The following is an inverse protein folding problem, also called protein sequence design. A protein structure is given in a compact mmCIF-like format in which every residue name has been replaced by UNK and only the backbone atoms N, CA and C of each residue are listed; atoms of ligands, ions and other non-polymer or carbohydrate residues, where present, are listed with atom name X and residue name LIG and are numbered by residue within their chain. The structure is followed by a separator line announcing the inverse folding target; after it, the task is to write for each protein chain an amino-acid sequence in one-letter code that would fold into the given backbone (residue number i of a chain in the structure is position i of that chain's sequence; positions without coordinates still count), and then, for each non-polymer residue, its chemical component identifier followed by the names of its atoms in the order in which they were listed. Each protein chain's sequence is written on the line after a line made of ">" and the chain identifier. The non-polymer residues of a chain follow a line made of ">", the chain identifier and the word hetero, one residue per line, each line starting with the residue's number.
data_IF_493531455236
#
_entry.id   IF_493531455236
#
_cell.length_a   1.000
_cell.length_b   1.000
_cell.length_c   1.000
_cell.angle_alpha   90.00
_cell.angle_beta   90.00
_cell.angle_gamma   90.00
#
_symmetry.space_group_name_H-M   'P 1'
#
loop_
_entity.id
_entity.type
_entity.pdbx_description
1 polymer ?
#
# COMPACT_ATOMS: atom_id res chain seq x y z
N UNK A 1 18.34 -4.46 -16.92
CA UNK A 1 18.04 -3.34 -17.73
C UNK A 1 17.98 -2.35 -17.06
N UNK A 2 18.33 -1.12 -17.15
CA UNK A 2 18.01 -0.26 -16.92
C UNK A 2 16.51 0.43 -15.88
N UNK A 3 16.00 0.03 -15.08
CA UNK A 3 15.32 0.69 -14.97
C UNK A 3 14.31 2.18 -15.34
N UNK A 4 13.49 2.45 -16.37
CA UNK A 4 13.54 3.81 -16.95
C UNK A 4 12.25 4.78 -15.63
N UNK A 5 12.63 5.74 -16.23
CA UNK A 5 12.25 6.91 -15.22
C UNK A 5 10.89 7.81 -15.98
N UNK A 6 10.19 7.77 -15.15
CA UNK A 6 8.77 8.72 -15.03
C UNK A 6 9.08 9.77 -14.81
N UNK A 7 8.72 11.19 -15.39
CA UNK A 7 8.92 12.59 -14.76
C UNK A 7 7.51 12.85 -14.07
N UNK A 8 8.33 13.14 -12.63
CA UNK A 8 7.56 13.42 -11.57
C UNK A 8 7.56 15.19 -11.17
N UNK A 9 6.73 15.98 -11.55
CA UNK A 9 6.32 17.00 -11.19
C UNK A 9 6.08 17.97 -10.15
N UNK A 10 6.33 17.31 -9.48
CA UNK A 10 6.92 17.95 -7.76
C UNK A 10 8.21 16.99 -6.95
N UNK A 11 8.23 17.57 -5.84
CA UNK A 11 9.23 16.74 -5.19
C UNK A 11 8.80 15.95 -3.75
N UNK A 12 8.92 14.76 -3.56
CA UNK A 12 9.08 13.82 -2.23
C UNK A 12 9.03 14.75 -1.17
N UNK A 13 8.35 14.76 -0.17
CA UNK A 13 8.93 15.23 1.40
C UNK A 13 9.31 13.70 2.53
N UNK A 14 9.83 14.11 3.70
CA UNK A 14 10.06 13.11 4.45
C UNK A 14 9.65 13.39 5.67
N UNK A 15 9.08 12.57 6.60
CA UNK A 15 8.59 13.25 7.81
C UNK A 15 9.78 13.58 8.27
N UNK A 16 9.79 14.56 9.50
CA UNK A 16 11.02 15.27 10.22
C UNK A 16 11.48 14.11 11.36
N UNK A 17 10.86 13.82 11.81
CA UNK A 17 11.06 12.68 13.09
C UNK A 17 11.03 10.75 12.30
N UNK A 18 11.94 10.68 10.79
CA UNK A 18 11.41 9.65 10.15
C UNK A 18 12.61 8.53 11.01
N UNK A 19 13.83 8.92 11.58
CA UNK A 19 14.74 8.38 11.79
C UNK A 19 14.05 7.78 13.39
N UNK A 20 13.54 8.31 14.57
CA UNK A 20 12.83 7.87 15.12
C UNK A 20 11.60 7.22 15.25
N UNK A 21 10.94 7.48 14.42
CA UNK A 21 9.90 6.27 14.01
C UNK A 21 10.30 5.26 13.52
N UNK A 22 11.25 5.09 12.69
CA UNK A 22 11.59 3.78 12.08
C UNK A 22 12.42 2.86 13.28
N UNK A 23 13.45 4.06 14.45
CA UNK A 23 13.79 3.32 15.52
C UNK A 23 12.81 2.41 16.56
N UNK A 24 11.53 3.40 16.83
CA UNK A 24 10.35 2.43 17.12
C UNK A 24 9.75 1.40 16.54
N UNK A 25 9.45 1.67 15.29
CA UNK A 25 9.01 0.38 14.44
C UNK A 25 9.63 -0.72 14.72
N UNK A 26 10.67 -0.57 14.81
CA UNK A 26 11.68 -2.02 14.73
C UNK A 26 11.47 -2.74 16.15
N UNK A 27 11.68 -1.60 17.42
CA UNK A 27 11.13 -2.08 18.71
C UNK A 27 9.87 -2.96 18.75
N UNK A 28 8.67 -2.14 18.29
CA UNK A 28 7.02 -2.70 17.69
C UNK A 28 7.49 -4.42 17.15
N UNK A 29 8.04 -4.21 16.26
CA UNK A 29 7.88 -5.16 15.49
C UNK A 29 8.39 -6.65 16.20
N UNK A 30 9.51 -6.17 16.79
CA UNK A 30 10.12 -7.51 17.92
C UNK A 30 9.12 -7.25 18.55
N UNK A 31 8.64 -6.74 19.71
CA UNK A 31 7.79 -6.78 20.39
C UNK A 31 6.27 -7.53 20.12
N UNK A 32 5.89 -7.44 18.64
CA UNK A 32 4.95 -8.24 18.35
C UNK A 32 5.57 -9.30 17.72
N UNK A 33 6.75 -10.26 17.29
CA UNK A 33 7.27 -10.99 17.06
C UNK A 33 7.58 -11.81 15.81
N UNK A 34 7.03 -10.35 15.29
CA UNK A 34 7.04 -10.48 13.77
C UNK A 34 8.59 -10.66 12.75
N UNK A 35 9.35 -10.22 13.64
CA UNK A 35 10.88 -11.00 12.96
C UNK A 35 10.91 -12.15 13.12
N UNK A 36 11.24 -12.35 11.47
CA UNK A 36 12.18 -13.74 11.35
C UNK A 36 13.11 -12.91 11.36
N UNK A 37 14.34 -14.80 11.54
CA UNK A 37 15.95 -14.48 11.26
C UNK A 37 16.23 -13.32 10.13
N UNK A 38 15.67 -13.22 8.98
CA UNK A 38 15.90 -12.85 8.01
C UNK A 38 15.64 -11.41 8.21
N UNK A 39 14.37 -10.93 8.74
CA UNK A 39 13.67 -9.62 8.94
C UNK A 39 14.14 -8.73 9.70
N UNK A 40 15.22 -9.50 10.94
CA UNK A 40 15.93 -9.32 12.05
C UNK A 40 17.36 -8.84 11.03
N UNK A 41 17.91 -9.90 10.84
CA UNK A 41 19.34 -9.10 10.20
C UNK A 41 19.11 -7.98 9.03
N UNK A 42 18.11 -8.30 8.44
CA UNK A 42 18.16 -7.12 7.42
C UNK A 42 17.33 -6.11 7.50
N UNK A 43 16.52 -5.88 8.84
CA UNK A 43 15.59 -4.75 9.04
C UNK A 43 15.16 -3.49 8.27
N UNK A 44 16.93 -2.66 8.88
CA UNK A 44 17.08 -1.67 8.34
C UNK A 44 17.15 -1.36 6.44
N UNK A 45 18.04 -2.36 5.99
CA UNK A 45 17.68 -2.52 4.25
C UNK A 45 16.83 -2.93 3.89
N UNK A 46 15.89 -3.12 4.76
CA UNK A 46 14.44 -3.63 4.01
C UNK A 46 13.64 -2.33 3.96
N UNK A 47 14.09 -1.30 4.86
CA UNK A 47 13.72 0.25 4.61
C UNK A 47 12.18 0.26 4.87
N UNK A 48 11.53 -1.08 5.26
CA UNK A 48 9.98 -1.31 5.61
C UNK A 48 9.40 0.16 5.96
N UNK A 49 9.49 0.88 7.48
CA UNK A 49 9.01 1.71 8.25
C UNK A 49 9.35 3.19 7.42
N UNK A 50 10.80 3.30 6.44
CA UNK A 50 11.25 4.57 5.89
C UNK A 50 9.81 4.56 4.91
N UNK A 51 9.33 3.57 4.16
CA UNK A 51 8.22 3.64 3.29
C UNK A 51 6.91 5.01 3.95
N UNK A 52 6.93 4.60 5.44
CA UNK A 52 5.25 5.12 5.46
C UNK A 52 5.93 6.59 6.35
N UNK A 53 7.33 6.90 6.50
CA UNK A 53 7.89 7.88 6.53
C UNK A 53 7.91 9.50 5.78
N UNK A 54 8.09 8.54 3.93
CA UNK A 54 7.98 9.45 2.84
C UNK A 54 6.62 9.56 2.50
N UNK A 55 5.67 9.69 3.28
CA UNK A 55 4.92 9.82 2.65
C UNK A 55 3.48 10.57 4.17
N UNK A 56 4.33 10.71 4.71
CA UNK A 56 3.59 11.19 6.14
C UNK A 56 3.88 12.20 6.86
N UNK A 57 5.03 13.17 5.46
CA UNK A 57 5.74 14.64 5.98
C UNK A 57 4.98 15.36 6.93
N UNK A 58 3.46 15.98 6.63
CA UNK A 58 2.91 16.29 7.83
C UNK A 58 2.22 16.07 8.88
N UNK A 59 2.41 14.57 9.08
CA UNK A 59 1.30 13.72 9.89
C UNK A 59 1.97 14.56 11.27
N UNK A 60 0.93 13.79 12.21
CA UNK A 60 1.53 14.08 13.83
C UNK A 60 2.11 12.45 13.80
N UNK A 61 3.08 12.77 14.93
CA UNK A 61 3.85 11.99 15.33
C UNK A 61 3.23 10.38 15.45
N UNK A 62 1.82 10.22 16.36
CA UNK A 62 1.50 8.79 16.28
C UNK A 62 0.49 8.39 15.13
N UNK A 63 0.03 9.15 14.34
CA UNK A 63 -0.33 8.51 12.55
C UNK A 63 0.74 8.30 11.72
N UNK A 64 2.17 8.96 12.19
CA UNK A 64 2.97 8.36 11.76
C UNK A 64 3.78 6.85 12.02
N UNK A 65 3.99 6.82 13.16
CA UNK A 65 4.26 5.84 13.94
C UNK A 65 3.49 4.98 13.56
N UNK A 66 1.79 4.45 13.12
CA UNK A 66 0.56 3.88 13.13
C UNK A 66 1.19 3.45 12.06
N UNK A 67 1.19 4.09 10.88
CA UNK A 67 1.39 3.75 10.04
C UNK A 67 2.86 3.12 9.12
N UNK A 68 4.04 3.35 9.99
CA UNK A 68 5.11 3.03 10.07
C UNK A 68 5.17 1.28 10.05
N UNK A 69 4.76 1.30 11.27
CA UNK A 69 4.29 -0.20 11.81
C UNK A 69 3.29 -0.93 10.82
N UNK A 70 2.63 -0.49 10.25
CA UNK A 70 1.50 -1.03 9.73
C UNK A 70 2.26 -1.62 8.29
N UNK A 71 3.12 -0.60 7.91
CA UNK A 71 3.82 -0.87 6.70
C UNK A 71 4.99 -1.94 6.83
N UNK A 72 5.64 -2.15 8.07
CA UNK A 72 5.80 -3.09 8.07
C UNK A 72 5.57 -4.33 8.61
N UNK A 73 4.26 -4.59 8.99
CA UNK A 73 3.47 -5.62 8.95
C UNK A 73 2.45 -5.93 7.57
N UNK A 74 2.10 -5.07 6.83
CA UNK A 74 1.87 -5.23 5.35
C UNK A 74 3.08 -6.27 4.91
N UNK A 75 4.37 -5.39 4.44
CA UNK A 75 5.27 -6.59 3.90
C UNK A 75 5.60 -7.66 4.85
N UNK A 76 5.91 -8.19 5.99
CA UNK A 76 5.84 -9.30 6.63
C UNK A 76 5.25 -10.52 6.57
N UNK A 77 3.72 -9.83 6.54
CA UNK A 77 2.33 -10.51 6.03
C UNK A 77 2.57 -10.59 4.53
N UNK A 78 3.00 -10.16 3.33
CA UNK A 78 2.61 -10.29 2.26
C UNK A 78 3.77 -11.28 1.74
N UNK A 79 4.93 -11.22 2.40
CA UNK A 79 5.95 -12.11 2.13
C UNK A 79 5.44 -13.75 2.59
N UNK A 80 4.89 -13.68 3.90
CA UNK A 80 4.02 -15.02 4.31
C UNK A 80 2.58 -15.38 3.66
N UNK A 81 2.26 -14.82 3.09
CA UNK A 81 1.07 -15.13 2.08
C UNK A 81 2.04 -15.94 0.74
N UNK A 82 2.84 -15.18 0.40
CA UNK A 82 3.71 -15.55 -0.76
C UNK A 82 4.44 -17.20 -1.09
N UNK A 83 4.90 -17.16 0.86
CA UNK A 83 5.72 -18.53 0.78
C UNK A 83 4.20 -19.54 1.40
N UNK A 84 3.70 -19.15 1.94
CA UNK A 84 2.44 -20.50 1.83
C UNK A 84 2.04 -20.63 0.74
N UNK A 85 1.84 -19.59 -0.25
CA UNK A 85 1.56 -20.21 -1.83
C UNK A 85 2.00 -20.97 -2.27
N UNK A 86 3.63 -20.68 -2.37
CA UNK A 86 4.95 -21.60 -3.32
C UNK A 86 4.33 -22.88 -1.89
N UNK A 87 4.58 -22.92 -1.09
CA UNK A 87 4.75 -24.56 -0.22
C UNK A 87 3.37 -25.22 -0.25
N UNK A 88 2.32 -24.23 -0.82
CA UNK A 88 1.16 -24.91 -0.83
C UNK A 88 0.70 -25.24 0.48
N UNK A 89 0.69 -24.63 1.26
CA UNK A 89 -0.12 -24.31 2.90
C UNK A 89 -1.19 -23.52 2.58
N UNK A 90 -2.09 -24.26 2.17
CA UNK A 90 -3.70 -23.37 2.27
C UNK A 90 -4.07 -23.40 3.77
N UNK A 91 -4.17 -24.12 4.04
CA UNK A 91 -4.73 -24.55 5.46
C UNK A 91 -4.59 -23.33 6.21
N UNK A 92 -2.96 -23.20 6.14
CA UNK A 92 -2.74 -21.92 7.34
C UNK A 92 -2.99 -20.55 6.81
N UNK A 93 -2.77 -20.53 5.30
CA UNK A 93 -3.34 -19.39 4.70
C UNK A 93 -5.03 -19.04 5.02
N UNK A 94 -5.67 -20.16 5.20
CA UNK A 94 -7.09 -20.00 5.15
C UNK A 94 -7.39 -19.50 6.68
N UNK A 95 -6.96 -19.95 7.86
CA UNK A 95 -6.35 -19.79 9.13
C UNK A 95 -6.30 -19.05 9.45
N UNK A 96 -5.32 -17.96 8.81
CA UNK A 96 -4.53 -16.72 9.26
C UNK A 96 -5.77 -15.95 8.49
N UNK A 97 -6.14 -16.08 7.17
CA UNK A 97 -7.19 -14.80 6.82
C UNK A 97 -8.24 -14.92 7.83
N UNK A 98 -9.03 -15.81 8.13
CA UNK A 98 -10.00 -16.25 8.87
C UNK A 98 -9.51 -15.21 10.24
N UNK A 99 -8.77 -15.38 11.07
CA UNK A 99 -8.07 -14.44 11.89
C UNK A 99 -8.00 -12.87 11.45
N UNK A 100 -7.49 -12.70 10.68
CA UNK A 100 -7.51 -11.21 10.19
C UNK A 100 -8.84 -11.07 10.32
N UNK A 101 -9.67 -11.05 9.25
CA UNK A 101 -11.21 -11.00 9.56
C UNK A 101 -11.80 -11.19 10.89
N UNK A 102 -11.58 -12.16 11.69
CA UNK A 102 -12.13 -11.69 13.10
C UNK A 102 -11.29 -10.69 13.54
N UNK A 103 -9.96 -9.86 13.69
CA UNK A 103 -9.14 -9.15 13.75
C UNK A 103 -10.33 -7.56 13.32
N UNK A 104 -10.72 -7.64 12.38
CA UNK A 104 -11.93 -6.19 11.76
C UNK A 104 -13.45 -6.69 12.22
N UNK A 105 -13.54 -7.57 13.29
CA UNK A 105 -14.58 -7.59 13.87
C UNK A 105 -14.69 -7.33 15.16
N UNK A 106 -13.28 -7.54 16.00
CA UNK A 106 -13.31 -7.38 17.43
C UNK A 106 -11.64 -7.74 17.46
N UNK A 107 -11.08 -6.20 17.54
CA UNK A 107 -9.63 -6.00 17.30
C UNK A 107 -8.94 -6.14 18.78
N UNK A 108 -9.99 -5.81 19.74
CA UNK A 108 -9.26 -6.16 21.44
C UNK A 108 -9.69 -7.99 21.88
N UNK A 109 -10.70 -8.05 21.41
CA UNK A 109 -10.29 -9.79 21.66
C UNK A 109 -9.62 -10.64 21.16
N UNK A 110 -8.79 -10.48 19.35
CA UNK A 110 -7.68 -10.67 18.67
C UNK A 110 -6.41 -10.64 19.09
N UNK A 111 -6.34 -9.36 19.95
CA UNK A 111 -4.96 -9.61 21.19
C UNK A 111 -4.46 -10.77 21.38
N UNK A 112 -5.14 -11.65 22.18
CA UNK A 112 -5.13 -13.07 22.91
C UNK A 112 -5.21 -13.70 21.91
N UNK A 113 -4.26 -13.42 20.40
CA UNK A 113 -4.36 -15.15 19.42
C UNK A 113 -2.46 -15.02 19.33
N UNK A 114 -2.64 -16.34 19.32
CA UNK A 114 -1.20 -16.91 19.95
C UNK A 114 -0.24 -16.58 18.44
N UNK A 115 -1.02 -16.43 16.85
CA UNK A 115 -0.15 -15.83 15.92
C UNK A 115 0.44 -14.94 15.74
N UNK A 116 1.66 -14.73 15.60
CA UNK A 116 2.32 -12.54 15.76
C UNK A 116 1.29 -12.11 14.54
N UNK A 117 1.02 -12.65 13.65
CA UNK A 117 0.58 -11.86 12.61
C UNK A 117 -1.24 -11.42 12.96
N UNK A 118 -1.83 -11.94 13.23
CA UNK A 118 -3.35 -11.37 13.63
C UNK A 118 -2.90 -10.65 14.69
N UNK A 119 -1.89 -10.78 15.41
CA UNK A 119 -1.63 -10.08 16.99
C UNK A 119 -1.71 -8.77 16.79
N UNK A 120 -0.22 -8.62 16.12
CA UNK A 120 -0.21 -7.52 15.49
C UNK A 120 -0.86 -6.55 14.84
N UNK A 121 -2.29 -6.78 13.76
CA UNK A 121 -2.93 -6.27 13.07
C UNK A 121 -3.88 -6.05 14.32
N UNK A 122 -3.83 -6.83 15.06
CA UNK A 122 -5.22 -6.38 15.98
C UNK A 122 -4.85 -4.83 17.05
N UNK A 123 -3.37 -5.12 17.26
CA UNK A 123 -2.99 -3.71 18.26
C UNK A 123 -2.68 -2.77 17.30
N UNK A 124 -2.77 -2.76 15.90
CA UNK A 124 -2.76 -1.59 14.90
C UNK A 124 -4.30 -1.41 14.98
N UNK A 125 -4.87 -2.45 14.59
CA UNK A 125 -6.71 -2.13 14.75
C UNK A 125 -7.27 -0.94 15.85
N UNK A 126 -6.53 -1.48 16.72
CA UNK A 126 -7.26 -0.72 18.06
C UNK A 126 -6.62 0.34 18.34
N UNK A 127 -5.40 0.59 18.17
CA UNK A 127 -4.64 2.32 17.88
C UNK A 127 -5.08 3.29 16.53
N UNK A 128 -5.81 2.41 16.09
CA UNK A 128 -6.40 3.39 15.05
C UNK A 128 -7.78 3.64 15.30
N UNK A 129 -8.25 2.61 15.91
CA UNK A 129 -10.07 2.95 16.18
C UNK A 129 -10.23 3.85 16.97
N UNK A 130 -9.32 4.27 17.93
CA UNK A 130 -9.36 5.31 18.86
C UNK A 130 -9.53 7.01 18.39
N UNK A 131 -9.27 7.19 16.53
CA UNK A 131 -8.97 8.43 16.46
C UNK A 131 -10.83 9.06 15.33
N UNK A 132 -11.60 8.11 15.05
CA UNK A 132 -12.23 8.58 14.17
C UNK A 132 -13.63 7.95 14.87
N UNK A 133 -14.55 8.29 13.62
CA UNK A 133 -16.38 7.98 13.69
C UNK A 133 -16.47 6.97 13.22
N UNK A 134 -17.53 6.01 13.52
CA UNK A 134 -18.20 4.83 13.30
C UNK A 134 -17.95 4.78 11.88
N UNK A 135 -18.46 5.61 10.65
CA UNK A 135 -18.43 5.55 9.27
C UNK A 135 -17.16 5.28 8.89
N UNK A 136 -15.57 6.05 9.00
CA UNK A 136 -14.39 6.15 9.00
C UNK A 136 -13.63 4.66 9.01
N UNK A 137 -14.27 4.27 10.47
CA UNK A 137 -14.00 2.96 10.89
C UNK A 137 -14.38 1.84 10.07
N UNK A 138 -16.28 1.80 9.37
CA UNK A 138 -16.24 0.72 8.63
C UNK A 138 -16.13 1.18 7.42
N UNK A 139 -15.55 2.32 6.85
CA UNK A 139 -14.57 2.28 5.70
C UNK A 139 -13.52 1.60 5.64
N UNK A 140 -12.45 1.98 6.53
CA UNK A 140 -11.29 1.52 6.88
C UNK A 140 -11.36 -0.12 6.84
N UNK A 141 -12.25 -0.90 7.43
CA UNK A 141 -12.43 -2.42 7.56
C UNK A 141 -13.00 -2.66 6.79
N UNK A 142 -13.89 -2.06 5.91
CA UNK A 142 -14.57 -2.63 4.30
C UNK A 142 -13.13 -2.77 3.49
N UNK A 143 -12.01 -1.44 3.23
CA UNK A 143 -10.78 -1.88 2.75
C UNK A 143 -9.76 -2.58 2.86
N UNK A 144 -9.95 -2.89 4.34
CA UNK A 144 -9.05 -4.22 4.90
C UNK A 144 -10.07 -5.51 4.30
N UNK A 145 -10.95 -5.74 4.41
CA UNK A 145 -11.40 -6.92 3.92
C UNK A 145 -11.24 -7.33 2.35
N UNK A 146 -11.63 -6.44 1.56
CA UNK A 146 -11.19 -6.20 0.60
C UNK A 146 -9.46 -6.64 -0.17
N UNK A 147 -8.76 -5.98 0.81
CA UNK A 147 -7.40 -6.50 0.33
C UNK A 147 -7.54 -7.89 1.23
N UNK A 148 -8.04 -8.18 1.79
CA UNK A 148 -7.54 -10.09 2.41
C UNK A 148 -8.45 -11.07 1.28
N UNK A 149 -9.34 -10.30 0.78
CA UNK A 149 -10.13 -11.07 0.38
C UNK A 149 -9.58 -11.16 -1.47
N UNK A 150 -8.51 -10.18 -1.66
CA UNK A 150 -7.83 -9.85 -3.21
C UNK A 150 -7.02 -10.95 -2.84
N UNK A 151 -6.30 -11.00 -1.63
CA UNK A 151 -5.02 -11.67 -1.43
C UNK A 151 -5.65 -13.14 -1.59
N UNK A 152 -6.60 -13.73 -1.04
CA UNK A 152 -6.97 -14.88 -1.25
C UNK A 152 -7.40 -15.36 -2.66
N UNK A 153 -8.00 -14.49 -3.71
CA UNK A 153 -7.60 -14.39 -4.91
C UNK A 153 -6.73 -14.62 -5.78
N UNK A 154 -5.23 -14.09 -5.63
CA UNK A 154 -4.22 -14.03 -5.68
C UNK A 154 -3.48 -15.37 -4.76
N UNK A 155 -3.47 -15.49 -3.93
CA UNK A 155 -3.10 -17.00 -3.32
C UNK A 155 -3.62 -18.10 -4.85
N UNK A 156 -4.86 -18.64 -4.74
CA UNK A 156 -5.46 -19.19 -5.58
C UNK A 156 -5.02 -19.00 -7.17
N UNK A 157 -4.72 -17.98 -7.96
CA UNK A 157 -4.32 -17.71 -9.41
C UNK A 157 -2.51 -18.39 -9.05
N UNK A 158 -1.91 -18.13 -8.29
CA UNK A 158 -0.39 -18.41 -7.52
C UNK A 158 -0.80 -19.92 -7.76
N UNK A 159 -1.67 -20.72 -7.40
CA UNK A 159 -2.13 -22.54 -7.00
C UNK A 159 -2.29 -23.34 -8.41
N UNK A 160 -3.63 -22.14 -9.36
CA UNK A 160 -4.12 -22.52 -10.40
C UNK A 160 -2.86 -22.06 -11.47
N UNK A 161 -2.04 -21.16 -11.66
CA UNK A 161 -1.40 -20.96 -12.69
C UNK A 161 -2.25 -20.03 -13.61
N UNK A 162 -3.17 -19.02 -13.22
CA UNK A 162 -4.08 -18.52 -13.55
C UNK A 162 -3.94 -17.41 -13.71
N UNK A 163 -3.89 -16.75 -15.41
CA UNK A 163 -3.28 -15.28 -15.45
C UNK A 163 -4.39 -14.18 -15.42
N UNK A 164 -4.53 -13.49 -14.80
CA UNK A 164 -5.73 -12.16 -15.20
C UNK A 164 -5.42 -11.32 -16.47
N UNK A 165 -7.16 -11.34 -16.97
CA UNK A 165 -7.23 -10.15 -17.99
C UNK A 165 -5.85 -8.85 -17.74
N UNK A 166 -5.73 -7.75 -18.42
CA UNK A 166 -5.03 -6.89 -17.98
C UNK A 166 -6.29 -6.19 -17.41
N UNK A 167 -7.12 -5.89 -17.27
CA UNK A 167 -8.49 -4.96 -16.88
C UNK A 167 -8.29 -5.52 -15.54
N UNK A 168 -8.81 -6.91 -15.28
CA UNK A 168 -9.25 -7.58 -14.40
C UNK A 168 -7.61 -7.76 -13.16
N UNK A 169 -6.48 -7.69 -13.66
CA UNK A 169 -5.58 -7.82 -12.97
C UNK A 169 -5.23 -6.22 -12.21
N UNK A 170 -5.48 -5.01 -13.20
CA UNK A 170 -5.52 -4.06 -12.63
C UNK A 170 -6.19 -3.68 -11.42
N UNK A 171 -7.96 -3.84 -11.67
CA UNK A 171 -8.69 -4.22 -10.00
C UNK A 171 -8.30 -4.66 -9.50
N UNK A 172 -7.46 -5.77 -9.47
CA UNK A 172 -7.11 -6.83 -8.20
C UNK A 172 -5.94 -5.90 -7.38
N UNK A 173 -5.02 -5.63 -8.66
CA UNK A 173 -3.75 -4.77 -8.31
C UNK A 173 -4.00 -3.39 -7.13
N UNK A 174 -5.12 -3.10 -7.69
CA UNK A 174 -5.33 -1.74 -7.06
C UNK A 174 -5.70 -2.00 -5.79
N UNK A 175 -6.37 -3.08 -5.69
CA UNK A 175 -6.84 -3.64 -3.97
C UNK A 175 -5.67 -4.49 -3.60
N UNK A 176 -4.82 -4.91 -4.28
CA UNK A 176 -3.81 -5.82 -3.59
C UNK A 176 -2.60 -5.25 -2.88
N UNK A 177 -2.26 -3.39 -3.38
CA UNK A 177 -1.07 -2.59 -2.89
C UNK A 177 -2.05 -2.02 -1.78
N UNK A 178 -3.30 -1.99 -1.60
CA UNK A 178 -3.91 -1.77 -0.18
C UNK A 178 -4.05 0.15 -0.10
N UNK A 179 -3.98 0.71 -1.62
CA UNK A 179 -3.82 1.74 -1.50
C UNK A 179 -5.23 2.87 -0.93
N UNK A 180 -6.07 2.30 -0.91
CA UNK A 180 -7.39 2.69 0.14
C UNK A 180 -7.25 2.56 1.20
N UNK A 181 -6.77 1.90 1.84
CA UNK A 181 -6.27 1.49 3.10
C UNK A 181 -5.31 2.74 3.57
N UNK A 182 -3.88 2.79 2.62
CA UNK A 182 -3.23 3.86 3.41
C UNK A 182 -3.98 4.91 2.66
N UNK A 183 -4.89 5.50 2.11
CA UNK A 183 -5.80 6.92 2.32
C UNK A 183 -6.54 7.03 3.24
N UNK A 184 -6.62 5.76 3.18
CA UNK A 184 -7.80 6.45 4.95
C UNK A 184 -6.40 6.51 6.07
N UNK A 185 -5.78 6.27 5.89
CA UNK A 185 -4.78 6.72 6.89
C UNK A 185 -3.89 8.16 7.15
N UNK A 186 -4.30 8.50 5.44
CA UNK A 186 -3.78 10.00 5.69
C UNK A 186 -4.67 10.65 6.20
N UNK A 187 -5.85 10.53 6.31
CA UNK A 187 -6.70 11.03 7.60
C UNK A 187 -6.45 11.18 8.96
N UNK A 188 -5.87 9.88 9.28
CA UNK A 188 -5.37 9.70 10.62
C UNK A 188 -4.16 10.57 10.87
N UNK A 189 -3.03 10.38 9.62
CA UNK A 189 -2.08 11.35 9.87
C UNK A 189 -2.43 12.58 10.16
N UNK A 190 -3.38 13.27 9.28
CA UNK A 190 -4.21 14.48 9.22
C UNK A 190 -5.15 15.30 10.16
N UNK A 191 -5.04 13.78 11.35
CA UNK A 191 -6.61 14.11 12.07
C UNK A 191 -7.66 15.10 11.77
N UNK A 192 -8.05 14.78 10.08
CA UNK A 192 -9.16 15.39 10.09
C UNK A 192 -9.85 13.93 8.93
N UNK A 193 -11.03 13.75 9.38
CA UNK A 193 -12.34 12.73 8.58
C UNK A 193 -12.48 13.84 7.77
N UNK A 194 -12.56 13.07 5.83
CA UNK A 194 -12.92 13.75 5.32
C UNK A 194 -14.45 13.71 5.28
N UNK A 195 -15.60 14.56 5.34
CA UNK A 195 -16.73 13.90 4.89
C UNK A 195 -17.33 13.35 3.97
N UNK A 196 -18.11 12.58 3.65
CA UNK A 196 -18.01 11.40 2.88
C UNK A 196 -18.63 11.78 1.47
N UNK A 197 -19.08 13.21 1.49
CA UNK A 197 -19.20 12.92 -0.09
C UNK A 197 -18.26 13.88 -0.54
N UNK A 198 -17.38 14.14 -0.04
CA UNK A 198 -15.74 14.56 -0.64
C UNK A 198 -15.11 13.48 -1.30
N UNK A 199 -15.07 12.73 -0.18
CA UNK A 199 -14.16 11.11 -0.04
C UNK A 199 -14.84 10.64 -1.17
N UNK A 200 -16.43 10.27 -0.81
CA UNK A 200 -16.41 9.77 -2.52
C UNK A 200 -17.02 10.17 -3.49
N UNK A 201 -16.28 11.41 -3.48
CA UNK A 201 -16.38 12.33 -4.83
C UNK A 201 -15.26 11.75 -5.59
N UNK A 202 -15.77 11.59 -7.38
CA UNK A 202 -15.43 11.37 -8.19
C UNK A 202 -13.69 11.69 -8.67
N UNK A 203 -13.58 12.87 -8.05
CA UNK A 203 -12.23 13.56 -8.53
C UNK A 203 -11.20 13.17 -7.64
N UNK A 204 -12.03 13.07 -6.20
CA UNK A 204 -10.68 12.27 -4.72
C UNK A 204 -10.31 10.87 -4.97
N UNK A 205 -11.55 10.18 -5.51
CA UNK A 205 -11.71 8.59 -5.64
C UNK A 205 -10.36 8.23 -7.13
N UNK A 206 -10.44 9.44 -8.05
CA UNK A 206 -9.06 9.49 -9.21
C UNK A 206 -8.30 10.08 -8.79
N UNK A 207 -7.72 10.24 -7.78
CA UNK A 207 -6.64 10.51 -7.22
C UNK A 207 -6.40 9.57 -6.60
N UNK A 208 -6.95 8.75 -5.42
CA UNK A 208 -6.46 7.83 -4.89
C UNK A 208 -6.26 6.57 -6.43
N UNK A 209 -6.87 6.46 -7.02
CA UNK A 209 -6.83 5.33 -8.48
C UNK A 209 -5.32 5.65 -8.84
N UNK A 210 -5.47 6.74 -9.23
CA UNK A 210 -3.76 7.46 -9.92
C UNK A 210 -2.97 6.92 -8.82
N UNK A 211 -2.74 7.17 -7.75
CA UNK A 211 -1.63 6.79 -6.66
C UNK A 211 -1.80 5.27 -6.59
N UNK A 212 -2.57 4.80 -6.80
CA UNK A 212 -2.84 3.01 -6.58
C UNK A 212 -2.07 2.50 -8.18
N UNK A 213 -2.54 3.08 -9.12
CA UNK A 213 -2.18 3.02 -10.31
C UNK A 213 -0.51 3.00 -10.77
N UNK A 214 0.09 4.14 -10.61
CA UNK A 214 1.33 4.50 -10.27
C UNK A 214 1.87 3.45 -9.56
N UNK A 215 1.57 3.58 -7.74
CA UNK A 215 2.25 2.22 -6.50
C UNK A 215 2.50 1.02 -7.18
N UNK A 216 1.47 0.57 -7.65
CA UNK A 216 1.66 -0.76 -8.44
C UNK A 216 1.93 -1.02 -9.46
N UNK A 217 2.14 -0.22 -10.31
CA UNK A 217 3.19 0.01 -11.36
C UNK A 217 4.54 -0.46 -11.32
N UNK A 218 5.09 0.52 -10.60
CA UNK A 218 6.35 0.99 -10.27
C UNK A 218 6.57 -0.27 -9.35
N UNK A 219 6.02 -0.76 -8.02
CA UNK A 219 6.16 -2.02 -7.60
C UNK A 219 6.93 -3.41 -8.51
N UNK A 220 5.51 -3.66 -9.58
CA UNK A 220 5.79 -4.86 -10.47
C UNK A 220 7.05 -4.06 -11.31
N UNK A 221 7.51 -3.45 -12.16
CA UNK A 221 8.82 -3.26 -12.37
C UNK A 221 9.82 -3.08 -11.82
N UNK A 222 10.03 -3.21 -10.45
CA UNK A 222 10.97 -3.47 -9.56
C UNK A 222 11.43 -4.74 -8.37
N UNK A 223 10.09 -5.30 -8.66
CA UNK A 223 10.02 -6.91 -8.54
C UNK A 223 9.94 -7.39 -9.87
N UNK A 224 9.53 -7.79 -10.49
CA UNK A 224 9.85 -8.32 -12.19
C UNK A 224 10.75 -9.68 -12.16
N UNK A 225 12.11 -9.46 -11.77
CA UNK A 225 13.17 -9.94 -11.13
C UNK A 225 12.88 -11.02 -10.45
N UNK A 226 12.61 -10.68 -9.16
CA UNK A 226 12.35 -11.95 -8.03
C UNK A 226 10.85 -12.46 -8.32
N UNK A 227 9.49 -11.78 -8.64
CA UNK A 227 8.83 -12.73 -9.15
C UNK A 227 8.70 -13.59 -10.42
N UNK A 228 9.94 -13.32 -11.44
CA UNK A 228 9.64 -14.38 -12.40
C UNK A 228 10.51 -15.62 -11.85
N UNK A 229 11.36 -15.63 -10.72
CA UNK A 229 12.32 -16.59 -10.08
C UNK A 229 11.18 -17.62 -9.87
N UNK A 230 10.12 -17.33 -9.08
CA UNK A 230 9.15 -17.80 -8.75
C UNK A 230 7.90 -18.16 -9.48
N UNK A 231 8.31 -17.47 -11.07
CA UNK A 231 6.81 -17.60 -11.57
C UNK A 231 5.71 -17.01 -10.77
N UNK A 232 5.85 -15.82 -10.30
CA UNK A 232 4.20 -14.96 -9.98
C UNK A 232 3.46 -14.78 -11.24
N UNK A 233 2.18 -15.00 -11.27
CA UNK A 233 1.90 -14.56 -12.30
C UNK A 233 1.15 -12.85 -12.41
N UNK A 234 1.35 -12.47 -10.49
CA UNK A 234 1.03 -11.15 -10.89
C UNK A 234 1.88 -10.44 -10.63
N UNK A 235 1.74 -9.53 -11.72
CA UNK A 235 3.00 -8.68 -12.25
C UNK A 235 2.29 -7.97 -13.76
N UNK A 236 2.06 -6.85 -13.56
CA UNK A 236 1.38 -6.07 -14.92
C UNK A 236 2.32 -6.36 -16.20
N UNK A 237 3.73 -6.20 -16.01
CA UNK A 237 4.43 -6.95 -16.94
C UNK A 237 4.56 -8.03 -18.02
N UNK A 238 4.16 -9.00 -16.45
CA UNK A 238 3.90 -10.26 -17.40
C UNK A 238 2.70 -10.72 -18.16
N UNK A 239 1.88 -9.86 -17.37
CA UNK A 239 0.47 -10.00 -17.81
C UNK A 239 0.29 -9.31 -19.03
N UNK A 240 0.59 -8.34 -19.67
CA UNK A 240 0.66 -7.34 -20.63
C UNK A 240 1.47 -8.05 -21.76
N UNK A 241 2.93 -8.81 -21.25
CA UNK A 241 3.67 -9.45 -22.56
C UNK A 241 3.11 -10.47 -22.88
N UNK A 242 1.97 -11.15 -21.44
CA UNK A 242 1.41 -12.89 -22.24
C UNK A 242 0.44 -12.22 -23.07
N UNK A 243 -0.55 -11.24 -22.56
CA UNK A 243 -2.32 -10.76 -23.38
C UNK A 243 -1.47 -10.14 -24.81
N UNK A 244 -0.75 -9.75 -24.76
CA UNK A 244 -0.58 -9.29 -26.15
C UNK A 244 0.85 -9.84 -26.91
N UNK A 245 1.38 -10.98 -26.70
CA UNK A 245 2.08 -11.54 -27.31
C UNK A 245 3.53 -10.92 -27.43
N UNK A 246 3.34 -10.04 -26.52
CA UNK A 246 5.13 -8.64 -26.88
C UNK A 246 6.40 -9.07 -25.99
N UNK A 247 7.42 -8.50 -26.16
CA UNK A 247 8.54 -8.67 -25.41
C UNK A 247 8.13 -8.30 -24.22
N UNK A 248 8.68 -8.86 -23.56
CA UNK A 248 9.28 -8.15 -22.07
C UNK A 248 9.45 -6.79 -22.15
N UNK A 249 10.59 -5.93 -23.00
CA UNK A 249 10.73 -4.53 -23.14
C UNK A 249 9.70 -3.98 -23.79
N UNK A 250 8.98 -4.80 -24.73
CA UNK A 250 7.72 -4.00 -24.74
C UNK A 250 7.01 -3.48 -23.41
N UNK A 251 6.74 -4.57 -22.89
CA UNK A 251 5.68 -4.73 -21.93
C UNK A 251 6.18 -3.74 -20.62
N UNK A 252 7.41 -3.70 -20.81
CA UNK A 252 8.09 -2.82 -19.56
C UNK A 252 8.03 -1.23 -20.22
N UNK A 253 7.50 -1.07 -21.15
CA UNK A 253 7.38 0.36 -22.16
C UNK A 253 5.81 0.86 -21.73
N UNK A 254 5.31 -0.09 -22.17
CA UNK A 254 3.62 -0.29 -21.67
C UNK A 254 3.07 0.12 -20.35
N UNK A 255 4.06 -0.77 -19.40
CA UNK A 255 4.23 -0.23 -17.82
C UNK A 255 4.19 1.29 -17.23
N UNK A 256 5.77 1.34 -17.79
CA UNK A 256 6.15 2.97 -17.99
C UNK A 256 5.18 3.77 -18.78
N UNK A 257 4.11 4.08 -19.51
CA UNK A 257 2.95 4.46 -20.01
C UNK A 257 2.08 4.47 -19.18
N UNK A 258 1.76 3.68 -18.64
CA UNK A 258 0.60 3.69 -17.52
C UNK A 258 1.06 4.47 -16.69
N UNK A 259 2.63 4.32 -15.80
CA UNK A 259 2.35 5.34 -14.61
C UNK A 259 2.78 6.86 -14.97
N UNK A 260 3.09 7.43 -16.47
CA UNK A 260 3.14 8.40 -17.00
C UNK A 260 0.85 9.13 -17.03
N UNK A 261 0.27 8.32 -17.84
CA UNK A 261 -0.84 8.62 -17.66
C UNK A 261 -1.20 8.67 -16.14
N UNK A 262 -1.31 7.64 -14.91
CA UNK A 262 -1.68 7.86 -14.18
C UNK A 262 -0.87 9.30 -13.13
N UNK A 263 0.55 9.56 -13.71
CA UNK A 263 0.42 10.74 -12.83
C UNK A 263 -0.45 11.99 -13.33
N UNK A 264 -0.70 12.06 -14.73
CA UNK A 264 -0.90 12.73 -15.53
C UNK A 264 -2.73 12.96 -14.93
N UNK A 265 -3.75 11.59 -14.86
CA UNK A 265 -4.52 12.06 -14.38
C UNK A 265 -4.80 11.94 -13.05
N UNK A 266 -3.49 12.01 -12.18
CA UNK A 266 -3.65 12.54 -10.51
C UNK A 266 -3.35 14.07 -10.90
N UNK A 267 -2.54 14.77 -11.60
CA UNK A 267 -3.04 15.99 -11.77
C UNK A 267 -4.19 16.50 -12.08
N UNK A 268 -5.00 16.14 -13.01
CA UNK A 268 -6.29 16.67 -13.43
C UNK A 268 -7.27 16.49 -12.53
N UNK A 269 -7.18 15.04 -11.52
CA UNK A 269 -7.96 14.99 -10.49
C UNK A 269 -8.20 16.32 -9.40
N UNK A 270 -6.73 16.52 -9.35
CA UNK A 270 -6.42 17.08 -7.91
C UNK A 270 -6.85 18.75 -8.67
N UNK A 271 -6.84 19.41 -9.81
CA UNK A 271 -6.57 20.24 -10.08
C UNK A 271 -8.68 20.98 -10.92
N UNK A 272 -9.58 19.30 -10.72
CA UNK A 272 -10.80 19.14 -10.14
C UNK A 272 -11.34 19.61 -9.15
N UNK A 273 -10.73 18.87 -8.58
CA UNK A 273 -10.67 19.45 -6.88
C UNK A 273 -10.98 20.44 -5.95
N UNK A 274 -9.12 21.50 -6.70
CA UNK A 274 -9.23 22.44 -6.35
C UNK A 274 -10.15 23.64 -6.64
N UNK A 275 -10.92 23.53 -7.96
CA UNK A 275 -11.64 24.20 -8.61
C UNK A 275 -12.99 23.91 -7.52
N UNK A 276 -13.20 23.01 -7.42
CA UNK A 276 -14.68 22.65 -6.37
C UNK A 276 -14.33 23.41 -5.31
N UNK A 277 -13.56 23.11 -4.72
CA UNK A 277 -13.11 23.66 -3.71
C UNK A 277 -13.37 25.18 -3.57
N UNK A 278 -12.92 26.06 -4.67
CA UNK A 278 -13.33 27.64 -4.78
C UNK A 278 -14.75 27.38 -5.03
N UNK A 279 -15.26 27.10 -5.69
CA UNK A 279 -16.98 26.84 -5.96
C UNK A 279 -17.68 26.77 -4.39
N UNK A 280 -17.42 25.59 -3.61
CA UNK A 280 -18.14 25.40 -2.21
C UNK A 280 -17.79 26.34 -0.89
N UNK A 281 -18.97 27.40 -1.16
CA UNK A 281 -18.46 28.18 -0.51
C UNK A 281 -18.70 27.89 1.19
N UNK A 282 -19.18 26.09 1.30
CA UNK A 282 -20.35 25.68 2.31
C UNK A 282 -18.36 24.99 3.21
N UNK A 283 -17.47 24.73 2.79
CA UNK A 283 -16.56 23.77 3.00
C UNK A 283 -15.71 24.65 3.83
N UNK A 284 -15.61 24.34 5.41
CA UNK A 284 -14.83 24.60 6.41
C UNK A 284 -13.27 24.84 6.45
N UNK A 285 -12.64 25.20 7.23
CA UNK A 285 -11.60 25.56 6.99
C UNK A 285 -10.02 24.42 7.46
N UNK A 286 -10.82 23.36 8.29
CA UNK A 286 -10.09 22.20 8.57
C UNK A 286 -10.50 21.44 7.51
N UNK A 287 -11.95 21.41 7.00
CA UNK A 287 -11.78 20.47 5.50
C UNK A 287 -11.05 20.75 4.56
N UNK A 288 -10.89 21.74 3.97
CA UNK A 288 -9.55 22.32 3.24
C UNK A 288 -8.67 22.03 3.54
N UNK A 289 -8.15 21.96 4.56
CA UNK A 289 -6.53 21.79 5.05
C UNK A 289 -6.43 20.50 5.23
N UNK A 290 -7.18 19.57 5.54
CA UNK A 290 -7.37 18.25 5.67
C UNK A 290 -7.37 18.19 4.28
N UNK A 291 -7.85 18.06 3.29
CA UNK A 291 -8.07 17.28 1.57
C UNK A 291 -6.83 17.89 1.12
N UNK A 292 -5.96 19.40 1.23
CA UNK A 292 -4.99 19.79 1.02
C UNK A 292 -3.73 18.81 1.60
N UNK A 293 -3.90 18.23 2.42
CA UNK A 293 -3.06 17.47 3.08
C UNK A 293 -2.86 16.19 2.33
N UNK A 294 -4.17 15.29 2.57
CA UNK A 294 -4.23 14.47 1.64
C UNK A 294 -4.02 14.64 0.62
N UNK A 295 -3.94 15.20 -0.65
CA UNK A 295 -3.74 15.54 -1.84
C UNK A 295 -1.74 15.41 -1.71
N UNK A 296 -1.29 16.24 -0.89
CA UNK A 296 0.34 16.44 -0.39
C UNK A 296 0.34 15.45 -0.61
N UNK A 297 0.19 14.37 0.73
CA UNK A 297 0.44 13.21 1.00
C UNK A 297 0.70 12.12 -0.42
N UNK A 298 -0.70 12.13 -0.87
CA UNK A 298 -0.81 11.81 -2.64
C UNK A 298 0.56 11.76 -3.33
N UNK A 299 0.42 13.03 -3.51
CA UNK A 299 2.01 13.61 -4.18
C UNK A 299 3.08 12.79 -3.78
N UNK A 300 3.65 12.86 -2.20
CA UNK A 300 4.62 12.18 -1.86
C UNK A 300 4.90 11.20 -2.05
N UNK A 301 4.00 10.00 -2.31
CA UNK A 301 3.54 8.66 -2.68
C UNK A 301 4.13 8.77 -3.86
N UNK A 302 4.10 9.11 -4.89
CA UNK A 302 4.25 9.51 -5.97
C UNK A 302 5.36 9.31 -6.72
N UNK A 303 6.51 10.60 -5.68
CA UNK A 303 7.56 11.53 -5.89
C UNK A 303 8.66 10.41 -5.33
N UNK A 304 8.29 9.91 -4.12
CA UNK A 304 9.28 9.26 -3.24
C UNK A 304 8.97 7.26 -4.05
N UNK A 305 8.09 6.46 -4.22
CA UNK A 305 7.86 5.29 -4.60
C UNK A 305 9.05 4.75 -5.17
N UNK A 306 9.58 6.08 -6.41
CA UNK A 306 10.83 5.00 -7.25
C UNK A 306 11.89 4.98 -6.27
N UNK A 307 12.30 5.94 -5.99
CA UNK A 307 13.15 5.96 -4.59
C UNK A 307 13.49 5.11 -3.65
N UNK A 308 12.55 4.68 -3.48
CA UNK A 308 12.34 3.61 -2.04
C UNK A 308 13.08 2.56 -2.70
N UNK A 309 12.54 2.02 -3.96
CA UNK A 309 12.57 0.82 -4.71
C UNK A 309 13.81 0.01 -5.28
N UNK A 310 14.30 1.50 -5.58
CA UNK A 310 15.72 1.43 -6.05
C UNK A 310 16.80 1.61 -4.73
N UNK A 311 16.09 1.61 -3.56
CA UNK A 311 17.12 1.45 -2.32
C UNK A 311 16.98 0.12 -0.85
N UNK A 312 15.95 -0.18 -0.91
CA UNK A 312 15.29 -1.29 -0.38
C UNK A 312 15.90 -2.48 -1.15
N UNK A 313 16.54 -3.36 0.08
CA UNK A 313 17.35 -4.42 0.02
C UNK A 313 15.93 -5.93 -0.30
N UNK A 314 14.63 -5.83 0.00
CA UNK A 314 13.22 -5.93 -0.70
C UNK A 314 13.69 -6.54 -1.67
N UNK A 315 14.23 -5.49 -3.23
CA UNK A 315 14.08 -5.60 -4.81
C UNK A 315 15.71 -6.41 -5.04
N UNK A 316 16.85 -6.18 -4.59
CA UNK A 316 18.41 -6.28 -4.93
C UNK A 316 18.24 -8.32 -4.76
N UNK A 317 17.62 -8.57 -5.71
CA UNK A 317 17.95 -9.85 -6.05
C UNK A 317 19.54 -10.17 -6.37
N UNK A 318 20.89 -10.84 -5.60
CA UNK A 318 21.86 -11.14 -6.61
C UNK A 318 21.57 -11.74 -7.02
N UNK A 319 22.32 -11.36 -8.93
CA UNK A 319 22.10 -12.27 -10.04
C UNK A 319 22.56 -13.36 -9.59
N UNK A 320 21.97 -14.51 -9.92
CA UNK A 320 22.60 -15.99 -10.08
C UNK A 320 23.43 -16.03 -11.41
#
# INVERSE_FOLDING_TARGET
>A
MSVGRVAIPFTGRTHPQARSICAQTRVWTEAMRMMSPQVAENFDQLAYPDLATLYSFDATREGAQIMADLCSWYFVWDDQVNKFAVEGREAEWQQQAAQLRACLRDPAGALATADPTPRAFADLLVRTRRHFSDAWWQRYTQHWTDVIDVNDREFTNRRIGHIETIEDFLDMRRRSVGMFVWADLIELASRTELPQHLYCSAPYQACIIAVADYCACCNDLHSLAKERAVNDPHNIITVISRARGCSQEDAVHAALQRMTGAVEDYLQAEQALASRAVDDSGLDEQTRHGLRRCLLSMRDWIANMDGWHRNSARYHVEPA
#
